data_IF_522072609197
#
_entry.id   IF_522072609197
#
_cell.length_a   1.000
_cell.length_b   1.000
_cell.length_c   1.000
_cell.angle_alpha   90.00
_cell.angle_beta   90.00
_cell.angle_gamma   90.00
#
_symmetry.space_group_name_H-M   'P 1'
#
loop_
_entity.id
_entity.type
_entity.pdbx_description
1 polymer ?
#
# COMPACT_ATOMS: atom_id res chain seq x y z
N UNK A 1 -18.97 2.97 -6.14
CA UNK A 1 -18.53 1.87 -7.13
C UNK A 1 -16.73 2.06 -6.86
N UNK A 2 -15.67 1.58 -6.74
CA UNK A 2 -14.40 1.73 -6.40
C UNK A 2 -13.51 1.57 -8.26
N UNK A 3 -13.21 2.42 -8.66
CA UNK A 3 -11.87 3.00 -9.71
C UNK A 3 -10.53 2.85 -9.15
N UNK A 4 -9.84 2.37 -9.79
CA UNK A 4 -8.55 1.91 -9.64
C UNK A 4 -7.50 2.85 -10.92
N UNK A 5 -6.65 3.30 -10.19
CA UNK A 5 -5.69 4.51 -11.32
C UNK A 5 -4.26 4.16 -10.99
N UNK A 6 -4.14 3.48 -12.15
CA UNK A 6 -2.18 2.91 -12.22
C UNK A 6 -1.33 4.72 -11.78
N UNK A 7 -0.47 4.63 -10.55
CA UNK A 7 0.38 5.78 -10.74
C UNK A 7 0.96 5.95 -11.98
N UNK A 8 1.21 5.45 -13.02
CA UNK A 8 1.60 6.14 -13.91
C UNK A 8 1.22 6.81 -15.37
N UNK A 9 -0.11 6.48 -14.88
CA UNK A 9 -1.28 7.50 -16.07
C UNK A 9 -2.15 8.53 -14.82
N UNK A 10 -1.39 8.77 -13.51
CA UNK A 10 -1.82 10.17 -13.00
C UNK A 10 -1.13 11.38 -13.77
N UNK A 11 -2.30 12.29 -13.44
CA UNK A 11 -1.76 13.87 -13.67
C UNK A 11 -1.08 14.79 -12.63
N UNK A 12 -0.19 15.52 -12.72
CA UNK A 12 -0.04 16.08 -11.57
C UNK A 12 0.07 16.56 -10.40
N UNK A 13 -1.31 16.86 -10.24
CA UNK A 13 -2.40 17.82 -9.72
C UNK A 13 -2.77 16.43 -8.41
N UNK A 14 -2.73 14.81 -9.24
CA UNK A 14 -2.91 13.45 -8.29
C UNK A 14 -2.02 13.14 -7.19
N UNK A 15 -0.77 13.34 -8.26
CA UNK A 15 0.31 12.70 -8.16
C UNK A 15 0.55 13.64 -6.67
N UNK A 16 0.94 15.19 -6.50
CA UNK A 16 1.04 16.17 -5.27
C UNK A 16 0.19 15.25 -4.58
N UNK A 17 -1.22 15.52 -4.65
CA UNK A 17 -1.94 14.30 -3.87
C UNK A 17 -1.68 13.46 -2.51
N UNK A 18 -0.66 12.52 -3.48
CA UNK A 18 -0.35 11.41 -3.03
C UNK A 18 0.41 11.78 -2.02
N UNK A 19 1.24 12.48 -2.69
CA UNK A 19 2.26 12.81 -1.99
C UNK A 19 2.79 13.69 -0.86
N UNK A 20 1.04 14.41 -0.47
CA UNK A 20 0.84 14.84 0.97
C UNK A 20 0.01 13.87 1.52
N UNK A 21 -0.42 13.28 1.16
CA UNK A 21 -0.77 11.65 2.09
C UNK A 21 0.42 11.17 3.15
N UNK A 22 1.27 11.01 1.83
CA UNK A 22 2.77 10.09 1.99
C UNK A 22 3.46 10.77 2.91
N UNK A 23 3.66 12.16 3.12
CA UNK A 23 4.60 12.71 4.04
C UNK A 23 3.75 13.27 5.31
N UNK A 24 2.27 12.81 5.63
CA UNK A 24 1.63 13.32 6.59
C UNK A 24 1.98 12.15 7.53
N UNK A 25 2.24 13.12 8.26
CA UNK A 25 2.96 12.55 9.97
C UNK A 25 2.59 11.59 10.44
N UNK A 26 0.66 11.35 10.03
CA UNK A 26 -0.05 9.63 10.54
C UNK A 26 0.42 8.78 9.71
N UNK A 27 0.58 8.82 8.55
CA UNK A 27 0.94 7.80 7.35
C UNK A 27 2.37 7.75 7.86
N UNK A 28 3.27 8.75 7.24
CA UNK A 28 4.97 8.67 7.24
C UNK A 28 5.12 7.65 8.69
N UNK A 29 4.75 7.56 10.09
CA UNK A 29 5.23 6.92 10.85
C UNK A 29 5.22 5.61 11.46
N UNK A 30 4.37 4.96 10.02
CA UNK A 30 4.16 3.61 9.65
C UNK A 30 5.08 3.09 8.49
N UNK A 31 5.97 3.81 7.82
CA UNK A 31 6.81 3.41 6.98
C UNK A 31 8.22 3.11 7.17
N UNK A 32 8.61 2.35 6.76
CA UNK A 32 9.92 1.97 6.80
C UNK A 32 11.19 2.87 7.01
N UNK A 33 11.06 4.00 5.75
CA UNK A 33 11.57 5.11 5.49
C UNK A 33 10.53 6.66 6.12
N UNK A 34 10.61 6.57 7.13
CA UNK A 34 9.50 7.54 7.52
C UNK A 34 9.82 8.97 7.62
N UNK A 35 11.26 9.20 6.59
CA UNK A 35 11.46 10.33 6.44
C UNK A 35 10.58 11.28 5.25
N UNK A 36 10.43 12.68 5.38
CA UNK A 36 9.79 13.11 4.29
C UNK A 36 10.39 13.16 2.92
N UNK A 37 9.83 12.80 1.94
CA UNK A 37 10.05 12.92 0.34
C UNK A 37 9.53 14.03 -0.46
N UNK A 38 10.86 14.40 -1.10
CA UNK A 38 10.58 15.70 -1.86
C UNK A 38 9.95 15.48 -3.02
N UNK A 39 8.99 16.45 -3.54
CA UNK A 39 8.82 15.79 -5.22
C UNK A 39 9.43 15.98 -5.97
N UNK A 40 10.41 15.74 -5.43
CA UNK A 40 11.31 15.94 -6.97
C UNK A 40 11.55 13.81 -6.52
N UNK A 41 11.86 13.32 -6.01
CA UNK A 41 12.42 12.63 -5.81
C UNK A 41 10.52 11.11 -5.81
N UNK A 42 9.37 11.89 -5.34
CA UNK A 42 8.36 11.54 -5.61
C UNK A 42 7.71 11.29 -7.04
N UNK A 43 8.51 12.26 -7.88
CA UNK A 43 7.71 11.87 -9.52
C UNK A 43 8.87 11.24 -10.12
N UNK A 44 10.15 10.83 -9.60
CA UNK A 44 11.49 10.20 -10.19
C UNK A 44 11.11 8.51 -9.86
N UNK A 45 10.27 8.74 -8.63
CA UNK A 45 9.73 7.26 -8.65
C UNK A 45 8.79 6.91 -9.46
N UNK A 46 7.79 7.75 -9.39
CA UNK A 46 6.50 7.48 -10.31
C UNK A 46 7.12 7.07 -12.13
N UNK A 47 8.03 7.89 -12.52
CA UNK A 47 8.21 7.78 -13.60
C UNK A 47 9.39 6.31 -14.31
N UNK A 48 9.89 5.98 -12.82
CA UNK A 48 10.55 4.75 -12.50
C UNK A 48 9.43 3.46 -12.71
N UNK A 49 8.59 3.74 -11.78
CA UNK A 49 7.14 2.48 -12.28
C UNK A 49 7.22 2.39 -13.53
N UNK A 50 7.05 2.54 -14.74
CA UNK A 50 6.46 2.60 -15.91
C UNK A 50 7.68 1.46 -16.38
N UNK A 51 8.95 1.42 -15.78
CA UNK A 51 9.53 0.13 -16.66
C UNK A 51 9.74 -0.85 -15.50
N UNK A 52 8.49 -0.95 -14.81
CA UNK A 52 9.50 -1.96 -13.35
C UNK A 52 7.79 -3.15 -13.97
N UNK A 53 7.89 -4.19 -14.15
CA UNK A 53 7.30 -5.41 -14.05
C UNK A 53 6.74 -6.15 -12.88
N UNK A 54 7.36 -5.89 -11.70
CA UNK A 54 7.29 -6.15 -10.14
C UNK A 54 6.67 -5.65 -9.54
N UNK A 55 6.23 -4.67 -9.76
CA UNK A 55 5.78 -3.10 -8.94
C UNK A 55 3.99 -2.93 -9.46
N UNK A 56 3.24 -2.47 -8.16
CA UNK A 56 1.91 -1.84 -8.95
C UNK A 56 1.64 -0.83 -8.09
N UNK A 57 1.42 0.29 -8.05
CA UNK A 57 1.06 1.33 -7.22
C UNK A 57 -0.59 2.04 -7.83
N UNK A 58 -1.13 2.27 -7.23
CA UNK A 58 -2.97 2.37 -7.66
C UNK A 58 -3.30 3.35 -6.57
N UNK A 59 -4.00 4.16 -6.86
CA UNK A 59 -4.89 5.56 -6.63
C UNK A 59 -6.02 5.00 -6.25
N UNK A 60 -6.79 4.97 -5.21
CA UNK A 60 -8.03 4.10 -5.32
C UNK A 60 -9.01 5.41 -4.59
N UNK A 61 -10.03 5.44 -5.83
CA UNK A 61 -11.23 6.13 -5.86
C UNK A 61 -12.53 5.32 -5.34
N UNK A 62 -13.93 5.88 -4.42
CA UNK A 62 -15.03 5.14 -4.11
C UNK A 62 -15.77 6.68 -4.19
N UNK A 63 -16.77 6.86 -5.01
CA UNK A 63 -17.86 7.39 -5.22
C UNK A 63 -17.08 8.67 -5.03
N UNK A 64 -16.65 8.83 -6.43
CA UNK A 64 -15.65 10.24 -6.22
C UNK A 64 -14.78 11.20 -5.71
N UNK A 65 -14.18 9.85 -4.60
CA UNK A 65 -13.14 10.63 -3.52
C UNK A 65 -12.03 9.49 -3.79
N UNK A 66 -10.81 10.63 -3.50
CA UNK A 66 -9.89 9.56 -3.59
C UNK A 66 -9.91 9.03 -1.82
N UNK A 67 -9.63 7.81 -1.85
CA UNK A 67 -9.87 7.18 -0.26
C UNK A 67 -8.59 6.24 -0.08
N UNK A 68 -7.43 6.85 -0.95
CA UNK A 68 -6.16 6.13 -0.70
C UNK A 68 -5.52 5.39 -1.29
N UNK A 69 -4.11 4.83 -1.23
CA UNK A 69 -3.26 3.85 -2.36
C UNK A 69 -2.76 2.27 -1.97
N UNK A 70 -2.85 1.20 -2.82
CA UNK A 70 -2.63 0.06 -2.56
C UNK A 70 -1.59 -0.10 -3.51
N UNK A 71 -0.67 -1.01 -2.87
CA UNK A 71 0.50 -1.14 -3.87
C UNK A 71 0.80 -3.01 -3.35
N UNK A 72 1.29 -3.25 -4.67
CA UNK A 72 2.07 -4.62 -5.28
C UNK A 72 3.30 -4.49 -5.10
N UNK A 73 4.35 -5.30 -4.40
CA UNK A 73 5.83 -4.92 -4.80
C UNK A 73 6.26 -6.37 -4.48
N UNK A 74 7.73 -6.36 -5.27
CA UNK A 74 8.35 -7.78 -5.42
C UNK A 74 7.15 -8.82 -6.15
N UNK A 75 6.34 -8.53 -7.04
CA UNK A 75 5.34 -9.74 -7.48
C UNK A 75 6.62 -10.39 -8.23
N UNK A 76 6.15 -12.10 -8.23
CA UNK A 76 6.96 -12.82 -8.35
C UNK A 76 6.57 -14.64 -8.16
N UNK A 77 6.15 -15.36 -9.19
CA UNK A 77 5.43 -16.48 -8.98
C UNK A 77 4.64 -16.71 -7.90
N UNK A 78 3.12 -15.71 -8.68
CA UNK A 78 2.31 -15.58 -8.19
C UNK A 78 2.06 -14.87 -6.68
N UNK A 79 3.00 -14.40 -6.28
CA UNK A 79 3.43 -13.87 -4.93
C UNK A 79 3.63 -12.21 -5.25
N UNK A 80 3.23 -11.60 -3.81
CA UNK A 80 2.99 -10.29 -3.88
C UNK A 80 3.39 -9.87 -2.48
N UNK A 81 4.30 -8.88 -2.16
CA UNK A 81 4.23 -8.38 -1.00
C UNK A 81 2.72 -6.62 -0.95
N UNK A 82 2.34 -6.60 -0.02
CA UNK A 82 1.13 -5.88 -0.02
C UNK A 82 1.63 -4.31 0.69
N UNK A 83 1.43 -3.12 0.10
CA UNK A 83 1.08 -2.12 1.25
C UNK A 83 -0.35 -1.33 0.93
N UNK A 84 -0.94 -0.85 1.63
CA UNK A 84 -2.01 0.10 2.00
C UNK A 84 -1.70 1.65 3.05
N UNK A 85 -2.11 2.76 2.21
CA UNK A 85 -2.41 3.61 3.41
C UNK A 85 -3.99 4.86 2.83
N UNK A 86 -4.40 5.27 3.94
CA UNK A 86 -5.65 6.05 3.34
C UNK A 86 -4.98 7.34 3.16
N UNK A 87 -5.66 7.73 2.41
CA UNK A 87 -5.79 9.41 2.81
C UNK A 87 -6.47 9.54 4.15
N UNK A 88 -5.31 10.66 4.63
CA UNK A 88 -5.06 10.97 6.65
C UNK A 88 -6.39 11.63 6.61
N UNK A 89 -7.30 12.48 5.78
CA UNK A 89 -8.59 12.84 6.65
C UNK A 89 -10.01 12.10 6.20
N UNK A 90 -9.91 10.98 5.55
CA UNK A 90 -10.57 9.71 5.71
C UNK A 90 -10.71 8.80 7.08
N UNK A 91 -11.82 8.38 7.24
CA UNK A 91 -11.81 7.21 8.49
C UNK A 91 -12.68 6.08 8.30
N UNK A 92 -12.07 4.49 8.30
CA UNK A 92 -13.06 3.53 8.30
C UNK A 92 -12.56 3.26 6.83
N UNK A 93 -11.57 3.52 5.77
CA UNK A 93 -11.60 3.25 4.67
C UNK A 93 -10.76 1.90 4.27
N UNK A 94 -9.96 1.26 5.51
CA UNK A 94 -8.69 0.52 5.42
C UNK A 94 -9.74 -0.96 4.86
N UNK A 95 -11.31 -1.23 5.12
CA UNK A 95 -11.52 -2.51 4.96
C UNK A 95 -12.08 -2.54 3.28
N UNK A 96 -12.57 -1.47 2.87
CA UNK A 96 -12.66 -0.69 1.32
C UNK A 96 -10.99 -0.97 0.91
N UNK A 97 -10.16 -0.35 1.00
CA UNK A 97 -8.71 -0.34 0.22
C UNK A 97 -8.33 -2.38 0.37
N UNK A 98 -8.45 -2.91 0.88
CA UNK A 98 -7.51 -4.17 1.27
C UNK A 98 -8.61 -4.76 0.20
N UNK A 99 -10.19 -4.99 0.37
CA UNK A 99 -10.83 -5.69 -0.16
C UNK A 99 -10.25 -5.34 -1.96
N UNK A 100 -10.30 -4.02 -2.31
CA UNK A 100 -9.85 -3.64 -3.39
C UNK A 100 -8.72 -3.94 -4.03
N UNK A 101 -7.40 -4.31 -3.15
CA UNK A 101 -5.94 -4.78 -3.47
C UNK A 101 -6.16 -6.18 -3.59
N UNK A 102 -7.12 -6.81 -2.77
CA UNK A 102 -7.40 -8.42 -2.84
C UNK A 102 -7.92 -8.58 -4.17
N UNK A 103 -8.74 -7.84 -4.53
CA UNK A 103 -9.63 -8.08 -6.12
C UNK A 103 -8.72 -7.75 -7.09
N UNK A 104 -7.41 -6.85 -6.97
CA UNK A 104 -6.69 -6.08 -8.19
C UNK A 104 -5.85 -7.73 -8.05
N UNK A 105 -4.95 -7.71 -6.93
CA UNK A 105 -4.70 -8.99 -6.92
C UNK A 105 -4.74 -10.31 -7.37
N UNK A 106 -5.89 -10.78 -7.56
CA UNK A 106 -6.41 -12.01 -7.88
C UNK A 106 -6.53 -11.49 -9.79
N UNK A 107 -6.73 -10.44 -10.14
CA UNK A 107 -6.83 -10.10 -11.69
C UNK A 107 -5.28 -10.32 -12.39
N UNK A 108 -4.14 -9.68 -11.17
CA UNK A 108 -2.68 -10.24 -11.69
C UNK A 108 -2.53 -11.47 -11.68
N UNK A 109 -3.42 -12.72 -10.94
CA UNK A 109 -3.27 -13.97 -11.01
C UNK A 109 -1.81 -14.01 -9.59
N UNK A 110 -2.35 -13.30 -8.54
CA UNK A 110 -1.53 -13.30 -7.48
C UNK A 110 -2.33 -14.38 -6.50
N UNK A 111 -1.87 -15.22 -6.07
CA UNK A 111 -2.64 -15.94 -5.09
C UNK A 111 -1.88 -16.33 -3.78
N UNK A 112 -0.88 -15.20 -3.45
CA UNK A 112 -0.02 -15.42 -2.06
C UNK A 112 0.11 -13.59 -1.77
N UNK A 113 -0.51 -13.59 -0.85
CA UNK A 113 0.17 -11.78 -0.63
C UNK A 113 1.01 -12.26 0.80
N UNK A 114 1.80 -11.57 1.12
CA UNK A 114 2.50 -11.25 2.14
C UNK A 114 2.39 -9.40 2.85
N UNK A 115 2.87 -9.18 4.16
CA UNK A 115 2.79 -7.69 4.50
C UNK A 115 3.75 -7.75 5.94
N UNK A 116 4.53 -6.53 5.46
CA UNK A 116 5.13 -6.52 6.77
C UNK A 116 4.73 -5.29 7.77
N UNK A 117 4.09 -5.31 8.88
CA UNK A 117 3.42 -4.53 9.93
C UNK A 117 4.23 -4.55 11.40
N UNK A 118 4.24 -3.03 11.42
CA UNK A 118 5.14 -2.69 12.74
C UNK A 118 4.22 -3.47 13.76
N UNK A 119 5.01 -4.01 14.81
CA UNK A 119 4.87 -4.78 15.89
C UNK A 119 3.67 -3.77 17.18
N UNK A 120 3.77 -2.41 17.11
CA UNK A 120 3.50 -1.38 17.52
C UNK A 120 2.31 -0.73 17.00
N UNK A 121 1.63 -1.31 15.51
CA UNK A 121 0.83 -0.83 14.65
C UNK A 121 -0.71 -1.96 14.56
N UNK A 122 -1.13 -1.79 16.11
CA UNK A 122 -2.29 -2.68 16.38
C UNK A 122 -3.13 -2.76 15.70
N UNK A 123 -3.13 -1.09 15.41
CA UNK A 123 -5.16 -0.90 14.40
C UNK A 123 -4.84 -1.91 12.85
N UNK A 124 -3.29 -1.46 12.25
CA UNK A 124 -3.10 -2.67 10.90
C UNK A 124 -3.22 -4.00 11.53
N UNK A 125 -2.19 -4.48 12.34
CA UNK A 125 -2.53 -5.58 12.38
C UNK A 125 -3.83 -6.35 12.24
N UNK A 126 -5.21 -5.51 13.45
CA UNK A 126 -6.43 -5.90 13.18
C UNK A 126 -7.21 -5.72 11.69
N UNK A 127 -6.43 -5.16 11.39
CA UNK A 127 -7.09 -4.81 9.98
C UNK A 127 -6.92 -6.48 9.12
N UNK A 128 -5.62 -6.69 8.54
CA UNK A 128 -4.94 -8.03 8.18
C UNK A 128 -5.76 -9.20 9.53
N UNK A 129 -5.82 -8.93 9.98
CA UNK A 129 -6.58 -10.43 11.18
C UNK A 129 -7.96 -10.44 10.50
N UNK A 130 -8.86 -9.69 10.02
CA UNK A 130 -9.75 -9.09 9.91
C UNK A 130 -10.01 -10.19 8.47
N UNK A 131 -8.91 -9.83 7.47
CA UNK A 131 -8.90 -10.41 6.18
C UNK A 131 -8.20 -11.82 6.37
N UNK A 132 -8.02 -12.73 7.21
CA UNK A 132 -7.65 -13.76 7.38
C UNK A 132 -5.82 -14.06 7.38
N UNK A 133 -5.38 -12.98 7.38
CA UNK A 133 -4.05 -13.17 7.09
C UNK A 133 -3.51 -13.81 8.65
N UNK A 134 -2.00 -14.15 8.59
CA UNK A 134 -1.92 -15.12 9.94
C UNK A 134 -0.34 -14.81 9.76
N UNK A 135 0.47 -14.35 11.09
CA UNK A 135 2.00 -14.27 11.50
C UNK A 135 2.37 -15.42 11.03
N UNK A 136 3.88 -15.36 9.89
CA UNK A 136 4.34 -16.23 9.81
C UNK A 136 5.91 -16.00 10.34
N UNK A 137 6.67 -14.93 10.90
CA UNK A 137 7.71 -14.05 11.18
C UNK A 137 7.82 -12.69 11.95
N UNK A 138 8.72 -12.49 12.79
CA UNK A 138 8.90 -11.33 13.24
C UNK A 138 10.16 -11.08 12.66
N UNK A 139 10.70 -9.81 12.48
CA UNK A 139 11.88 -9.06 11.90
C UNK A 139 12.19 -7.86 12.40
N UNK A 140 13.72 -7.75 11.73
CA UNK A 140 14.03 -6.13 12.28
C UNK A 140 14.59 -5.45 11.14
N UNK A 141 13.93 -4.12 10.70
CA UNK A 141 14.48 -3.29 9.66
C UNK A 141 14.59 -1.84 10.19
N UNK A 142 15.88 -1.29 9.81
CA UNK A 142 15.92 0.04 10.14
C UNK A 142 15.52 0.48 11.64
N UNK A 143 15.98 -1.06 12.53
CA UNK A 143 15.58 -0.42 13.62
C UNK A 143 14.36 -0.88 14.55
N UNK A 144 13.68 -1.26 13.12
CA UNK A 144 12.25 -0.62 13.65
C UNK A 144 11.43 -2.74 13.63
N UNK A 145 10.94 -3.12 14.75
CA UNK A 145 10.64 -4.76 14.97
C UNK A 145 9.06 -4.40 13.72
N UNK A 146 9.36 -5.64 12.98
CA UNK A 146 7.87 -5.81 11.84
C UNK A 146 7.55 -7.78 12.34
N UNK A 147 5.76 -7.47 12.54
CA UNK A 147 5.49 -8.76 11.74
C UNK A 147 5.51 -8.99 10.58
N UNK A 148 5.85 -10.08 9.97
CA UNK A 148 5.27 -10.82 8.30
C UNK A 148 3.98 -11.16 8.76
N UNK A 149 3.04 -11.30 7.87
CA UNK A 149 1.58 -11.75 7.65
C UNK A 149 1.53 -12.44 6.42
N UNK A 150 0.80 -13.32 6.02
CA UNK A 150 0.75 -13.72 4.63
C UNK A 150 -0.91 -14.41 5.24
N UNK A 151 -1.32 -14.28 3.72
CA UNK A 151 -2.60 -14.92 2.94
C UNK A 151 -2.51 -15.49 1.71
N UNK A 152 -2.99 -16.73 1.57
CA UNK A 152 -3.37 -17.74 0.45
C UNK A 152 -4.64 -17.36 0.05
N UNK A 153 -4.78 -16.39 -1.27
CA UNK A 153 -5.66 -16.39 -1.78
C UNK A 153 -6.50 -17.77 -2.70
#
# INVERSE_FOLDING_TARGET
MIQLYNFTTLDVSEKELILSWRNHPTVRKWMINDNEISLEEHLHFIDLLATKTNSRYILVQNESQYIGVINLTHIHNNSAELGIYANPDMRGVGSVLMTALIDYASTLGISHLVANVFITNVRDQKLYQKFEFTEIRRIESNKKKMMTLERKL
#
